data_IF_745020489848
#
_entry.id   IF_745020489848
#
_cell.length_a   1.000
_cell.length_b   1.000
_cell.length_c   1.000
_cell.angle_alpha   90.00
_cell.angle_beta   90.00
_cell.angle_gamma   90.00
#
_symmetry.space_group_name_H-M   'P 1'
#
loop_
_entity.id
_entity.type
_entity.pdbx_description
1 polymer ?
#
# COMPACT_ATOMS: atom_id res chain seq x y z
N UNK A 1 12.34 1.97 32.63
CA UNK A 1 12.12 1.30 30.31
C UNK A 1 12.19 0.07 30.93
N UNK A 2 11.43 -0.88 30.83
CA UNK A 2 11.63 -2.72 30.26
C UNK A 2 12.72 -2.89 29.63
N UNK A 3 13.03 -4.08 30.07
CA UNK A 3 13.81 -5.19 29.07
C UNK A 3 13.56 -5.04 27.99
N UNK A 4 12.14 -5.24 27.70
CA UNK A 4 12.08 -5.51 26.17
C UNK A 4 11.59 -4.39 25.21
N UNK A 5 11.79 -3.32 25.65
CA UNK A 5 11.67 -1.74 25.57
C UNK A 5 13.08 -1.55 24.64
N UNK A 6 14.30 -1.99 25.63
CA UNK A 6 15.30 -2.21 24.80
C UNK A 6 16.16 -2.92 24.26
N UNK A 7 15.82 -3.94 23.64
CA UNK A 7 15.34 -5.33 22.88
C UNK A 7 15.34 -4.89 21.43
N UNK A 8 14.08 -4.47 21.52
CA UNK A 8 13.39 -3.63 20.20
C UNK A 8 14.16 -2.32 19.62
N UNK A 9 15.03 -1.45 19.98
CA UNK A 9 15.77 -0.67 19.78
C UNK A 9 16.64 -0.77 19.50
N UNK A 10 17.31 -2.18 19.40
CA UNK A 10 19.09 -2.84 19.65
C UNK A 10 19.04 -3.63 18.31
N UNK A 11 17.65 -4.22 17.63
CA UNK A 11 17.76 -4.50 16.62
C UNK A 11 17.43 -4.06 15.37
N UNK A 12 16.92 -2.60 15.14
CA UNK A 12 16.99 -1.73 14.53
C UNK A 12 18.28 -0.75 13.95
N UNK A 13 19.28 -0.98 14.78
CA UNK A 13 20.72 -0.62 15.01
C UNK A 13 21.68 -1.52 13.81
N UNK A 14 21.37 -2.50 13.36
CA UNK A 14 22.37 -3.41 12.56
C UNK A 14 21.79 -3.44 11.04
N UNK A 15 21.09 -2.67 10.42
CA UNK A 15 20.81 -2.28 9.06
C UNK A 15 21.43 -1.44 8.80
N UNK A 16 22.14 -1.05 7.24
CA UNK A 16 22.30 0.27 6.86
C UNK A 16 21.33 0.64 6.32
N UNK A 17 21.60 2.19 6.21
CA UNK A 17 20.16 3.07 5.55
C UNK A 17 19.57 2.10 4.25
N UNK A 18 20.98 1.43 2.94
CA UNK A 18 20.12 0.83 2.23
C UNK A 18 19.58 -0.06 2.21
N UNK A 19 20.17 -0.99 3.26
CA UNK A 19 19.41 -2.34 3.71
C UNK A 19 17.97 -1.96 4.22
N UNK A 20 17.56 -0.99 4.51
CA UNK A 20 16.59 -0.42 5.21
C UNK A 20 15.86 0.44 4.26
N UNK A 21 15.76 0.90 2.96
CA UNK A 21 15.54 1.12 1.71
C UNK A 21 15.04 -0.37 1.16
N UNK A 22 16.24 -1.50 0.87
CA UNK A 22 15.48 -2.60 0.04
C UNK A 22 14.40 -3.05 0.65
N UNK A 23 14.53 -3.04 2.24
CA UNK A 23 13.20 -3.53 2.98
C UNK A 23 12.07 -3.27 2.60
N UNK A 24 12.34 -1.96 2.47
CA UNK A 24 11.10 -0.98 2.41
C UNK A 24 10.42 -1.09 1.17
N UNK A 25 10.68 -0.68 0.38
CA UNK A 25 10.84 -1.24 -1.50
C UNK A 25 10.62 -3.18 -1.37
N UNK A 26 10.82 -4.05 -0.91
CA UNK A 26 10.22 -5.31 -0.71
C UNK A 26 8.84 -5.31 -0.22
N UNK A 27 8.54 -4.93 0.94
CA UNK A 27 7.43 -5.13 1.63
C UNK A 27 6.39 -4.20 1.00
N UNK A 28 6.69 -3.11 0.40
CA UNK A 28 5.65 -2.19 -0.64
C UNK A 28 5.26 -2.88 -1.83
N UNK A 29 6.43 -4.24 -2.29
CA UNK A 29 6.09 -4.76 -3.41
C UNK A 29 5.18 -6.14 -3.23
N UNK A 30 5.56 -6.57 -1.79
CA UNK A 30 4.41 -7.50 -1.39
C UNK A 30 3.42 -7.10 -0.66
N UNK A 31 3.18 -6.01 -0.69
CA UNK A 31 1.41 -5.02 -0.39
C UNK A 31 0.46 -4.88 -1.64
N UNK A 32 1.61 -4.50 -2.68
CA UNK A 32 0.86 -3.91 -3.88
C UNK A 32 0.20 -5.73 -4.23
N UNK A 33 1.46 -6.63 -4.26
CA UNK A 33 0.73 -8.16 -4.99
C UNK A 33 0.21 -8.50 -3.98
N UNK A 34 -0.39 -8.22 -2.83
CA UNK A 34 -1.13 -9.05 -1.90
C UNK A 34 -2.70 -8.53 -2.53
N UNK A 35 -2.06 -7.35 -2.52
CA UNK A 35 -3.70 -5.88 -3.03
C UNK A 35 -4.54 -6.61 -4.44
N UNK A 36 -3.20 -6.84 -5.30
CA UNK A 36 -3.45 -7.04 -6.32
C UNK A 36 -4.00 -8.77 -6.59
N UNK A 37 -3.73 -9.09 -5.52
CA UNK A 37 -4.44 -10.71 -5.34
C UNK A 37 -6.20 -10.38 -4.71
N UNK A 38 -5.82 -9.61 -3.56
CA UNK A 38 -7.38 -9.79 -3.08
C UNK A 38 -8.17 -8.96 -4.10
N UNK A 39 -7.51 -7.90 -4.96
CA UNK A 39 -9.04 -7.47 -6.19
C UNK A 39 -9.01 -8.22 -7.81
N UNK A 40 -8.04 -9.09 -7.49
CA UNK A 40 -7.96 -9.79 -9.14
C UNK A 40 -7.28 -8.77 -9.97
N UNK A 41 -6.51 -8.11 -9.47
CA UNK A 41 -5.88 -7.30 -10.55
C UNK A 41 -4.12 -6.84 -9.93
N UNK A 42 -3.44 -6.27 -10.79
CA UNK A 42 -1.90 -5.81 -11.07
C UNK A 42 -2.04 -4.45 -10.51
N UNK A 43 -0.91 -3.87 -10.17
CA UNK A 43 -1.40 -2.36 -8.86
C UNK A 43 0.15 -2.19 -9.23
N UNK A 44 0.73 -1.32 -10.30
CA UNK A 44 2.11 -0.84 -10.44
C UNK A 44 2.60 0.65 -10.51
N UNK A 45 2.48 0.84 -9.53
CA UNK A 45 3.14 2.31 -9.78
C UNK A 45 4.45 2.47 -10.63
N UNK A 46 4.14 3.75 -11.40
CA UNK A 46 5.10 4.07 -12.60
C UNK A 46 5.32 5.54 -12.76
N UNK A 47 6.66 5.75 -12.57
CA UNK A 47 6.97 7.29 -12.89
C UNK A 47 8.37 6.96 -13.77
N UNK A 48 9.00 7.66 -15.06
CA UNK A 48 9.68 8.16 -15.53
C UNK A 48 10.34 9.75 -15.80
N UNK A 49 10.99 9.78 -15.51
CA UNK A 49 11.37 11.20 -14.95
C UNK A 49 11.87 12.33 -16.06
N UNK A 50 11.08 12.89 -16.89
CA UNK A 50 10.94 13.62 -17.90
C UNK A 50 12.26 14.19 -18.57
N UNK A 51 13.01 14.61 -17.15
CA UNK A 51 14.20 15.35 -17.37
C UNK A 51 15.13 14.54 -17.42
N UNK A 52 15.78 13.46 -16.82
CA UNK A 52 16.70 12.81 -17.02
C UNK A 52 16.35 11.32 -17.03
N UNK A 53 15.57 10.80 -17.90
CA UNK A 53 14.61 9.73 -18.13
C UNK A 53 15.30 8.87 -17.48
N UNK A 54 15.53 8.73 -16.11
CA UNK A 54 15.27 7.69 -14.43
C UNK A 54 14.04 7.30 -14.74
N UNK A 55 14.04 5.93 -14.66
CA UNK A 55 12.56 4.89 -14.02
C UNK A 55 12.92 4.95 -12.75
N UNK A 56 11.60 5.46 -11.49
CA UNK A 56 11.87 5.40 -10.49
C UNK A 56 10.98 3.85 -9.75
N UNK A 57 11.48 3.81 -8.76
CA UNK A 57 10.77 2.26 -7.86
C UNK A 57 9.50 2.78 -7.42
N UNK A 58 8.54 1.74 -7.10
CA UNK A 58 7.20 2.65 -5.82
C UNK A 58 7.76 3.17 -5.27
N UNK A 59 8.61 2.55 -4.23
CA UNK A 59 9.24 3.17 -3.16
C UNK A 59 10.06 4.79 -3.20
N UNK A 60 10.83 5.10 -4.50
CA UNK A 60 11.22 6.19 -5.16
C UNK A 60 10.14 7.52 -5.11
N UNK A 61 8.86 6.87 -5.98
CA UNK A 61 7.55 7.67 -6.35
C UNK A 61 6.87 8.17 -5.27
N UNK A 62 6.92 7.13 -3.98
CA UNK A 62 6.19 7.51 -2.59
C UNK A 62 6.96 8.51 -1.77
N UNK A 63 8.59 8.25 -1.65
CA UNK A 63 8.99 9.08 -1.17
C UNK A 63 9.11 10.51 -1.91
N UNK A 64 9.07 10.52 -2.97
CA UNK A 64 9.66 11.61 -3.29
C UNK A 64 8.08 12.77 -3.81
N UNK A 65 6.63 12.20 -3.10
CA UNK A 65 5.76 13.00 -2.58
C UNK A 65 6.39 14.31 -1.59
N UNK A 66 5.77 15.46 -1.65
CA UNK A 66 5.40 16.03 -0.55
C UNK A 66 4.30 15.83 0.06
N UNK A 67 4.25 15.78 1.60
CA UNK A 67 3.23 16.01 2.51
C UNK A 67 2.22 17.11 1.99
N UNK A 68 1.70 16.83 1.03
CA UNK A 68 0.33 18.11 0.76
C UNK A 68 -0.60 17.29 -0.63
N UNK A 69 -1.54 18.12 -0.28
CA UNK A 69 -2.93 17.59 -0.10
C UNK A 69 -3.00 17.72 -1.99
N UNK A 70 -2.58 19.11 -2.43
CA UNK A 70 -2.97 19.74 -3.13
C UNK A 70 -1.66 19.31 -4.25
N UNK A 71 -0.09 18.92 -4.00
CA UNK A 71 0.80 18.47 -4.91
C UNK A 71 0.89 17.50 -5.70
N UNK A 72 0.25 17.03 -6.37
CA UNK A 72 0.30 15.65 -7.25
C UNK A 72 1.28 15.16 -8.05
N UNK A 73 2.83 15.99 -7.65
CA UNK A 73 4.12 15.46 -7.93
C UNK A 73 4.91 14.55 -7.38
N UNK A 74 5.61 13.70 -7.86
CA UNK A 74 6.71 13.16 -7.17
C UNK A 74 8.19 13.78 -7.74
N UNK A 75 9.26 13.89 -6.85
CA UNK A 75 10.86 14.43 -6.68
C UNK A 75 11.54 13.38 -7.63
N UNK A 76 12.10 13.69 -8.58
CA UNK A 76 12.89 12.47 -8.76
C UNK A 76 14.63 12.51 -8.01
N UNK A 77 14.84 11.11 -7.11
CA UNK A 77 16.05 11.64 -6.36
C UNK A 77 17.07 11.92 -7.46
N UNK A 78 17.61 11.90 -8.36
CA UNK A 78 18.63 12.11 -9.20
C UNK A 78 18.95 13.80 -9.30
N UNK A 79 18.23 14.52 -10.31
CA UNK A 79 17.58 15.55 -10.81
C UNK A 79 16.74 16.73 -10.26
N UNK A 80 16.45 16.32 -9.30
CA UNK A 80 15.01 16.90 -8.38
C UNK A 80 14.12 17.52 -9.20
N UNK A 81 14.19 17.05 -10.35
CA UNK A 81 12.56 17.90 -11.43
C UNK A 81 11.20 16.97 -10.67
N UNK A 82 10.28 17.59 -10.70
CA UNK A 82 8.99 17.05 -9.97
C UNK A 82 8.19 16.78 -11.52
N UNK A 83 7.31 15.86 -10.80
CA UNK A 83 6.29 15.31 -12.39
C UNK A 83 5.42 14.83 -11.76
N UNK A 84 4.18 14.28 -12.74
CA UNK A 84 2.82 13.79 -11.85
C UNK A 84 3.51 11.81 -12.36
N UNK A 85 3.07 11.22 -11.16
CA UNK A 85 3.34 10.25 -11.54
C UNK A 85 2.17 9.21 -11.47
N UNK A 86 2.13 7.63 -12.35
CA UNK A 86 1.06 7.10 -12.77
C UNK A 86 0.86 5.55 -11.92
N UNK A 87 -0.53 5.05 -12.03
CA UNK A 87 -0.44 3.41 -11.64
C UNK A 87 -0.82 2.75 -12.23
N UNK A 88 -0.46 1.82 -13.05
CA UNK A 88 -0.82 0.81 -14.06
C UNK A 88 -1.40 -0.49 -13.28
N UNK A 89 -3.15 -0.35 -13.54
CA UNK A 89 -3.78 -1.62 -13.29
C UNK A 89 -4.37 -2.20 -13.89
N UNK A 90 -3.61 -3.34 -14.27
CA UNK A 90 -4.27 -4.36 -15.09
C UNK A 90 -5.32 -5.43 -14.47
N UNK A 91 -6.26 -5.82 -15.04
CA UNK A 91 -6.69 -7.07 -14.99
C UNK A 91 -7.13 -7.95 -16.27
N UNK A 92 -7.90 -9.40 -15.90
CA UNK A 92 -7.79 -9.86 -17.01
C UNK A 92 -7.99 -9.67 -18.13
N UNK A 93 -8.73 -8.92 -18.54
CA UNK A 93 -9.09 -8.70 -19.78
C UNK A 93 -9.08 -6.64 -20.30
N UNK A 94 -8.51 -5.96 -19.42
CA UNK A 94 -7.86 -4.62 -19.41
C UNK A 94 -6.53 -4.02 -18.49
N UNK A 95 -5.93 -2.96 -19.49
CA UNK A 95 -4.64 -2.39 -18.35
C UNK A 95 -5.22 -0.68 -18.82
N UNK A 96 -5.31 -0.21 -17.25
CA UNK A 96 -5.56 1.34 -18.13
C UNK A 96 -4.35 2.13 -16.52
N UNK A 97 -4.28 3.12 -17.51
CA UNK A 97 -2.83 3.80 -16.89
C UNK A 97 -3.82 5.37 -16.06
N UNK A 98 -3.62 5.23 -14.75
CA UNK A 98 -4.54 6.31 -14.28
C UNK A 98 -3.14 7.24 -13.45
N UNK A 99 -3.76 8.60 -12.88
CA UNK A 99 -2.72 9.21 -12.46
C UNK A 99 -2.41 8.72 -10.86
N UNK A 100 -1.35 8.30 -10.54
CA UNK A 100 -0.90 7.48 -9.02
C UNK A 100 -0.98 8.95 -7.53
N UNK A 101 -1.96 8.81 -6.80
CA UNK A 101 -1.79 9.69 -5.68
C UNK A 101 -1.07 9.09 -4.32
N UNK A 102 -0.67 10.12 -3.47
CA UNK A 102 0.20 9.83 -2.53
C UNK A 102 -0.38 9.27 -1.61
N UNK A 103 -0.65 8.73 -0.37
CA UNK A 103 -1.29 8.43 0.99
C UNK A 103 -2.34 9.49 1.26
N UNK A 104 -1.48 10.65 1.80
CA UNK A 104 -1.67 11.87 2.08
C UNK A 104 -2.86 12.91 1.45
N UNK A 105 -2.74 12.46 0.02
CA UNK A 105 -3.33 12.87 -1.02
C UNK A 105 -5.02 12.17 -1.48
N UNK A 106 -4.55 10.99 -1.31
CA UNK A 106 -5.40 9.98 -1.89
C UNK A 106 -6.53 10.44 -0.10
N UNK A 107 -6.64 10.47 0.87
CA UNK A 107 -7.55 10.17 2.27
C UNK A 107 -8.12 11.66 1.90
N UNK A 108 -6.90 13.12 1.44
CA UNK A 108 -7.41 14.32 1.33
C UNK A 108 -8.63 14.85 0.45
N UNK A 109 -8.43 13.68 -1.37
CA UNK A 109 -9.40 13.95 -1.90
C UNK A 109 -10.86 13.34 -1.58
N UNK A 110 -10.79 12.18 -0.24
CA UNK A 110 -12.11 11.40 -0.32
C UNK A 110 -12.51 12.64 0.92
N UNK A 111 -12.36 13.56 1.15
CA UNK A 111 -13.30 14.49 1.96
C UNK A 111 -14.28 14.94 1.22
N UNK A 112 -15.56 14.68 1.64
CA UNK A 112 -17.34 15.06 0.97
C UNK A 112 -17.69 14.12 0.03
N UNK A 113 -16.47 12.54 -0.06
CA UNK A 113 -17.27 11.29 -0.46
C UNK A 113 -17.69 10.07 -0.05
N UNK A 114 -18.08 10.58 1.59
CA UNK A 114 -18.37 9.39 2.03
C UNK A 114 -19.79 8.76 1.83
N UNK A 115 -20.34 9.82 1.17
CA UNK A 115 -22.15 9.71 0.81
C UNK A 115 -21.91 8.41 -0.79
N UNK A 116 -21.31 8.75 -1.03
CA UNK A 116 -20.83 8.16 -2.66
C UNK A 116 -20.16 6.15 -2.36
N UNK A 117 -20.86 5.45 -3.52
CA UNK A 117 -20.79 4.19 -3.20
C UNK A 117 -19.51 3.86 -3.92
N UNK A 118 -18.74 2.22 -3.68
CA UNK A 118 -17.48 2.38 -4.79
C UNK A 118 -17.60 2.21 -5.30
N UNK A 119 -19.11 1.92 -6.60
CA UNK A 119 -19.21 2.04 -7.65
C UNK A 119 -19.18 3.30 -8.40
N UNK A 120 -19.67 4.21 -7.73
CA UNK A 120 -20.09 5.89 -7.77
C UNK A 120 -18.09 6.55 -8.26
N UNK A 121 -17.54 6.01 -6.48
CA UNK A 121 -16.35 6.84 -6.90
C UNK A 121 -15.14 6.16 -7.75
N UNK A 122 -15.57 4.64 -8.74
CA UNK A 122 -15.09 4.31 -9.27
C UNK A 122 -14.97 4.37 -10.26
N UNK A 123 -16.49 4.84 -10.89
CA UNK A 123 -16.22 5.55 -11.75
C UNK A 123 -16.07 7.00 -12.34
N UNK A 124 -16.33 7.54 -11.48
CA UNK A 124 -16.45 9.21 -11.43
C UNK A 124 -14.98 9.05 -10.84
N UNK A 125 -14.29 9.24 -10.01
CA UNK A 125 -13.13 8.81 -10.08
C UNK A 125 -12.34 8.25 -9.76
N UNK A 126 -11.83 7.54 -10.81
CA UNK A 126 -11.03 6.21 -11.20
C UNK A 126 -9.55 5.83 -10.06
N UNK A 127 -9.25 7.26 -10.55
CA UNK A 127 -7.57 7.34 -10.04
C UNK A 127 -7.29 7.76 -8.63
N UNK A 128 -8.66 8.05 -7.95
CA UNK A 128 -8.67 8.14 -6.44
C UNK A 128 -9.20 6.87 -5.85
N UNK A 129 -9.74 5.97 -6.53
CA UNK A 129 -10.69 4.77 -6.35
C UNK A 129 -9.54 3.58 -6.25
N UNK A 130 -8.60 3.34 -7.36
CA UNK A 130 -7.29 2.79 -7.77
C UNK A 130 -6.26 2.92 -6.78
N UNK A 131 -6.09 4.38 -6.36
CA UNK A 131 -4.85 5.35 -5.29
C UNK A 131 -5.80 4.29 -3.77
N UNK A 132 -6.46 4.38 -3.34
CA UNK A 132 -7.24 4.04 -2.26
C UNK A 132 -6.97 2.14 -1.96
N UNK A 133 -7.55 2.01 -2.88
CA UNK A 133 -7.10 0.68 -2.75
C UNK A 133 -5.40 0.11 -2.64
N UNK A 134 -4.55 1.08 -3.41
CA UNK A 134 -3.29 0.42 -3.53
C UNK A 134 -2.36 1.01 -2.59
N UNK A 135 -2.94 1.90 -1.44
CA UNK A 135 -2.37 2.15 -0.34
C UNK A 135 -3.34 1.84 1.06
N UNK A 136 -4.03 1.44 0.69
CA UNK A 136 -4.94 1.36 2.41
C UNK A 136 -5.90 -0.30 1.95
N UNK A 137 -5.67 -0.74 0.50
CA UNK A 137 -6.32 -1.83 0.54
C UNK A 137 -7.95 -2.29 0.21
N UNK A 138 -8.54 -0.46 0.32
CA UNK A 138 -10.13 -0.70 0.10
C UNK A 138 -10.44 1.17 0.52
N UNK A 139 -11.19 1.45 0.32
CA UNK A 139 -12.12 2.40 0.57
C UNK A 139 -12.13 2.82 2.30
N UNK A 140 -13.30 1.58 2.85
CA UNK A 140 -13.30 1.57 4.07
C UNK A 140 -12.28 2.22 5.10
N UNK A 141 -10.88 1.36 4.78
CA UNK A 141 -9.67 2.06 5.30
C UNK A 141 -9.20 3.15 5.23
N UNK A 142 -9.20 3.86 3.84
CA UNK A 142 -9.05 5.04 3.34
C UNK A 142 -10.04 5.84 4.12
N UNK A 143 -11.00 5.46 4.37
CA UNK A 143 -11.89 6.87 5.10
C UNK A 143 -11.72 6.64 6.74
N UNK A 144 -11.65 5.26 6.93
CA UNK A 144 -11.08 5.32 8.64
C UNK A 144 -10.17 6.15 8.85
N UNK A 145 -9.03 6.20 8.01
CA UNK A 145 -7.66 7.08 8.25
C UNK A 145 -8.00 8.35 8.30
N UNK A 146 -9.02 9.38 8.02
CA UNK A 146 -9.54 10.32 8.03
C UNK A 146 -10.86 10.51 9.28
N UNK A 147 -10.76 9.39 9.78
CA UNK A 147 -11.90 9.48 11.29
C UNK A 147 -13.15 9.52 10.64
N UNK A 148 -13.45 9.10 9.07
CA UNK A 148 -14.76 9.00 9.04
C UNK A 148 -15.36 7.75 8.89
N UNK A 149 -16.34 7.21 8.96
CA UNK A 149 -17.10 5.61 9.39
C UNK A 149 -17.82 5.99 7.14
N UNK A 150 -17.13 4.88 6.40
CA UNK A 150 -17.62 4.27 5.31
C UNK A 150 -18.72 2.92 5.29
N UNK A 151 -20.15 3.66 5.28
CA UNK A 151 -21.36 2.71 5.27
C UNK A 151 -21.20 1.56 4.26
N UNK A 152 -20.91 2.05 2.89
CA UNK A 152 -21.21 0.70 1.75
C UNK A 152 -20.03 -0.41 2.23
N UNK A 153 -20.40 -1.61 1.87
CA UNK A 153 -20.40 -2.83 2.42
C UNK A 153 -18.75 -2.98 1.34
N UNK A 154 -17.78 -3.37 1.41
CA UNK A 154 -17.09 -3.93 0.46
C UNK A 154 -17.23 -5.37 -0.20
N UNK A 155 -17.14 -5.75 -1.20
CA UNK A 155 -17.73 -7.41 -0.92
C UNK A 155 -16.11 -7.91 -0.45
N UNK A 156 -17.04 -8.94 1.12
CA UNK A 156 -15.86 -9.67 1.48
C UNK A 156 -15.64 -11.07 0.83
N UNK A 157 -14.23 -10.78 0.05
CA UNK A 157 -13.25 -11.84 -0.32
C UNK A 157 -13.12 -12.96 0.18
N UNK A 158 -12.90 -13.94 -0.20
CA UNK A 158 -12.21 -15.68 1.08
C UNK A 158 -10.62 -15.29 0.69
N UNK A 159 -10.33 -14.23 1.63
CA UNK A 159 -9.00 -13.46 1.38
C UNK A 159 -8.01 -14.87 2.14
N UNK A 160 -9.10 -15.96 3.08
CA UNK A 160 -7.63 -16.69 3.77
C UNK A 160 -6.79 -17.43 2.52
N UNK A 161 -7.83 -17.91 1.37
CA UNK A 161 -6.94 -18.74 0.54
C UNK A 161 -5.60 -17.66 0.13
N UNK A 162 -6.28 -16.62 -0.24
CA UNK A 162 -5.02 -15.26 -1.43
C UNK A 162 -3.92 -14.93 -0.45
N UNK A 163 -4.41 -14.57 1.15
CA UNK A 163 -2.94 -14.16 2.09
C UNK A 163 -1.96 -15.31 2.37
N UNK A 164 -2.20 -16.80 1.57
CA UNK A 164 -1.48 -17.69 2.54
C UNK A 164 0.08 -17.53 1.75
N UNK A 165 0.18 -17.23 1.09
CA UNK A 165 1.74 -17.08 0.56
C UNK A 165 2.02 -15.94 0.50
N UNK A 166 1.78 -15.19 1.60
CA UNK A 166 2.41 -13.86 1.95
C UNK A 166 2.44 -14.03 3.81
N UNK A 167 1.79 -14.89 4.46
CA UNK A 167 2.09 -14.91 5.81
C UNK A 167 3.28 -15.41 6.11
N UNK A 168 4.11 -14.53 6.62
CA UNK A 168 5.64 -14.78 7.58
C UNK A 168 6.00 -14.18 6.49
N UNK A 169 5.35 -13.78 5.47
CA UNK A 169 6.53 -12.75 4.48
C UNK A 169 5.75 -11.12 4.79
N UNK A 170 5.00 -10.78 5.50
CA UNK A 170 4.08 -9.55 6.01
C UNK A 170 3.66 -9.58 7.65
N UNK A 171 3.79 -8.41 8.24
CA UNK A 171 3.21 -8.62 9.37
C UNK A 171 2.01 -8.81 9.51
N UNK A 172 1.26 -9.63 10.55
CA UNK A 172 0.13 -10.37 10.09
C UNK A 172 -1.05 -8.76 10.31
N UNK A 173 -0.53 -7.73 10.94
CA UNK A 173 -1.18 -6.34 11.17
C UNK A 173 -1.41 -5.50 9.63
N UNK A 174 -0.71 -6.16 8.62
CA UNK A 174 -0.44 -5.37 7.78
C UNK A 174 -1.24 -6.04 6.25
N UNK A 175 -1.50 -7.46 6.60
CA UNK A 175 -2.56 -8.12 5.76
C UNK A 175 -3.40 -8.05 6.52
N UNK A 176 -4.02 -7.75 7.97
CA UNK A 176 -5.03 -7.35 8.85
C UNK A 176 -5.92 -6.47 8.00
N UNK A 177 -4.96 -5.57 7.75
CA UNK A 177 -5.48 -4.21 7.41
C UNK A 177 -6.06 -4.30 6.10
N UNK A 178 -4.93 -4.38 4.71
CA UNK A 178 -5.40 -5.26 3.76
C UNK A 178 -6.34 -5.97 3.22
N UNK A 179 -6.63 -6.95 4.17
CA UNK A 179 -8.16 -7.48 3.78
C UNK A 179 -9.17 -7.41 4.41
N UNK A 180 -9.02 -5.94 5.90
CA UNK A 180 -10.13 -5.74 6.62
C UNK A 180 -10.77 -6.71 7.24
N UNK A 181 -9.60 -7.45 7.73
CA UNK A 181 -9.92 -8.34 9.29
C UNK A 181 -9.67 -8.02 10.21
N UNK A 182 -9.67 -8.44 11.77
CA UNK A 182 -9.03 -8.50 12.83
C UNK A 182 -7.48 -9.42 12.60
N UNK A 183 -6.88 -8.29 13.18
CA UNK A 183 -5.49 -9.13 13.44
C UNK A 183 -5.25 -10.57 14.05
N UNK A 184 -6.07 -10.48 15.25
CA UNK A 184 -6.38 -12.19 15.78
C UNK A 184 -6.82 -13.44 14.59
N UNK A 185 -7.56 -13.10 13.99
CA UNK A 185 -7.98 -13.87 12.60
C UNK A 185 -7.18 -14.11 11.78
N UNK A 186 -5.94 -13.27 11.36
CA UNK A 186 -4.57 -14.03 10.07
C UNK A 186 -3.58 -14.07 10.85
N UNK A 187 -3.37 -14.12 12.22
CA UNK A 187 -3.08 -14.76 13.77
C UNK A 187 -3.24 -15.93 13.40
N UNK A 188 -4.24 -16.48 13.73
CA UNK A 188 -5.12 -17.92 14.20
C UNK A 188 -4.97 -18.67 12.68
N UNK A 189 -5.14 -18.01 11.67
CA UNK A 189 -4.70 -18.18 10.41
C UNK A 189 -3.41 -18.84 10.39
N UNK A 190 -2.36 -18.08 10.61
CA UNK A 190 -0.94 -18.15 10.64
C UNK A 190 -0.36 -19.40 11.76
N UNK A 191 -1.23 -19.58 12.65
CA UNK A 191 -0.76 -20.50 13.46
C UNK A 191 -1.05 -21.62 13.07
N UNK A 192 -1.92 -21.64 12.52
CA UNK A 192 -3.07 -23.34 12.30
C UNK A 192 -2.14 -23.88 11.07
N UNK A 193 -1.79 -22.91 10.15
CA UNK A 193 -1.04 -23.08 9.03
C UNK A 193 0.75 -23.63 9.60
N UNK A 194 0.98 -23.61 11.09
CA UNK A 194 2.55 -23.55 11.37
C UNK A 194 3.31 -22.80 10.43
N UNK A 195 2.73 -21.46 10.45
CA UNK A 195 4.19 -20.62 9.58
C UNK A 195 4.40 -19.88 10.49
N UNK A 196 5.85 -19.48 10.01
CA UNK A 196 6.50 -18.61 10.96
C UNK A 196 6.15 -17.39 11.02
N UNK A 197 6.50 -16.33 12.13
CA UNK A 197 6.10 -15.21 12.37
C UNK A 197 7.09 -14.48 11.43
N UNK A 198 6.43 -13.07 10.69
CA UNK A 198 7.43 -12.00 10.20
C UNK A 198 8.85 -11.72 10.74
N UNK A 199 9.74 -11.72 9.94
CA UNK A 199 10.81 -11.44 10.47
C UNK A 199 11.47 -10.45 9.33
N UNK A 200 12.16 -8.92 9.90
CA UNK A 200 12.59 -8.27 8.67
C UNK A 200 13.93 -9.00 8.06
N UNK A 201 14.75 -9.65 8.54
CA UNK A 201 15.85 -10.18 8.69
C UNK A 201 15.48 -11.36 7.10
N UNK A 202 13.89 -12.14 6.98
CA UNK A 202 13.65 -12.89 5.94
C UNK A 202 13.52 -12.14 4.75
N UNK A 203 13.39 -10.33 4.56
CA UNK A 203 13.43 -9.90 3.60
C UNK A 203 14.73 -9.08 2.96
N UNK A 204 16.11 -9.44 3.81
CA UNK A 204 17.03 -9.27 2.79
C UNK A 204 17.68 -10.07 2.13
#
# INVERSE_FOLDING_TARGET
MSLQQRLDVKLDQRLTQEQKLLVQDRILGLRLRLIGKIHRETYKPHAVCPKCSRRLTPLQIIKGFKRNVNDYTTRCPRCHNRFEPEIICKSASSSTTLRFFCPVQTVGQLYGKEKLSPTEIQKNYPALYQSAIAHFGGLTQAFKEIGKSYRFKEPVVKWEKKVKQFLGLLPDSVIACLVQVKYNEVRKLRLRLNIRRYRTENLL
#
